data_IF_378896028183
#
_entry.id   IF_378896028183
#
_cell.length_a   1.000
_cell.length_b   1.000
_cell.length_c   1.000
_cell.angle_alpha   90.00
_cell.angle_beta   90.00
_cell.angle_gamma   90.00
#
_symmetry.space_group_name_H-M   'P 1'
#
loop_
_entity.id
_entity.type
_entity.pdbx_description
1 polymer ?
#
# COMPACT_ATOMS: atom_id res chain seq x y z
N UNK A 1 -4.20 -6.24 18.48
CA UNK A 1 -3.21 -6.20 17.53
C UNK A 1 -3.82 -5.37 16.27
N UNK A 2 -3.54 -4.40 16.44
CA UNK A 2 -3.94 -3.71 14.56
C UNK A 2 -3.44 -4.03 13.38
N UNK A 3 -4.22 -4.27 12.59
CA UNK A 3 -3.73 -4.88 11.18
C UNK A 3 -3.79 -3.38 10.27
N UNK A 4 -2.85 -3.69 9.44
CA UNK A 4 -2.17 -2.45 8.45
C UNK A 4 -2.22 -2.77 6.94
N UNK A 5 -3.13 -2.21 6.31
CA UNK A 5 -3.17 -2.47 4.87
C UNK A 5 -2.39 -1.17 4.17
N UNK A 6 -1.53 -1.57 3.17
CA UNK A 6 -0.45 -0.57 3.10
C UNK A 6 -0.95 -0.03 1.48
N UNK A 7 -1.37 0.77 0.85
CA UNK A 7 -1.64 1.18 -0.03
C UNK A 7 -0.96 2.32 -0.98
N UNK A 8 0.26 1.76 -1.85
CA UNK A 8 1.04 2.59 -2.38
C UNK A 8 0.38 3.19 -4.09
N UNK A 9 0.61 4.31 -4.29
CA UNK A 9 -0.03 4.60 -5.78
C UNK A 9 0.11 6.35 -5.45
N UNK A 10 0.61 7.23 -6.92
CA UNK A 10 0.76 8.56 -6.85
C UNK A 10 -0.65 9.26 -6.93
N UNK A 11 -1.80 7.82 -7.21
CA UNK A 11 -2.93 8.89 -7.64
C UNK A 11 -3.82 9.22 -6.41
N UNK A 12 -4.15 10.33 -6.04
CA UNK A 12 -4.91 10.93 -4.57
C UNK A 12 -6.14 9.85 -4.57
N UNK A 13 -6.54 10.02 -5.83
CA UNK A 13 -7.88 9.80 -5.63
C UNK A 13 -8.26 8.18 -5.36
N UNK A 14 -7.41 7.55 -5.59
CA UNK A 14 -7.01 6.36 -5.16
C UNK A 14 -7.75 6.06 -3.53
N UNK A 15 -7.13 6.76 -2.68
CA UNK A 15 -7.70 6.81 -1.41
C UNK A 15 -8.55 6.92 -0.84
N UNK A 16 -9.15 8.27 -1.53
CA UNK A 16 -10.62 7.87 -1.54
C UNK A 16 -11.69 6.80 -2.37
N UNK A 17 -11.35 6.48 -3.43
CA UNK A 17 -12.05 5.02 -3.37
C UNK A 17 -11.76 3.87 -2.56
N UNK A 18 -10.92 3.75 -2.30
CA UNK A 18 -10.62 2.31 -1.25
C UNK A 18 -11.07 2.81 -0.20
N UNK A 19 -11.11 4.10 0.69
CA UNK A 19 -12.08 4.26 1.79
C UNK A 19 -13.29 4.12 1.61
N UNK A 20 -13.83 4.28 0.66
CA UNK A 20 -15.43 4.11 0.10
C UNK A 20 -15.95 2.41 -0.36
N UNK A 21 -14.99 1.79 -0.66
CA UNK A 21 -14.99 0.85 -1.05
C UNK A 21 -15.03 -0.43 0.32
N UNK A 22 -13.90 -0.01 0.90
CA UNK A 22 -14.12 -0.87 2.64
C UNK A 22 -14.15 -0.19 3.44
N UNK A 23 -15.64 0.57 3.22
CA UNK A 23 -15.87 1.59 4.40
C UNK A 23 -16.36 0.83 5.92
N UNK A 24 -17.05 -0.47 5.55
CA UNK A 24 -17.72 -0.96 6.42
C UNK A 24 -17.17 -1.94 7.08
N UNK A 25 -15.67 -2.41 6.37
CA UNK A 25 -14.57 -3.14 7.33
C UNK A 25 -13.69 -1.93 8.29
N UNK A 26 -13.27 -0.95 7.51
CA UNK A 26 -12.81 0.13 8.00
C UNK A 26 -13.55 0.67 9.46
N UNK A 27 -15.01 0.79 9.45
CA UNK A 27 -15.79 1.29 10.56
C UNK A 27 -15.94 0.14 11.36
N UNK A 28 -15.41 -1.32 11.48
CA UNK A 28 -15.92 -2.53 11.79
C UNK A 28 -14.83 -2.38 13.00
N UNK A 29 -13.72 -1.92 12.65
CA UNK A 29 -11.92 -1.82 13.03
C UNK A 29 -11.59 -2.97 12.60
N UNK A 30 -12.04 -4.07 11.29
CA UNK A 30 -11.00 -5.10 11.09
C UNK A 30 -9.82 -4.71 10.80
N UNK A 31 -9.47 -3.25 9.85
CA UNK A 31 -8.07 -3.18 9.80
C UNK A 31 -8.17 -1.68 9.06
N UNK A 32 -6.62 -1.15 9.18
CA UNK A 32 -6.93 0.24 9.15
C UNK A 32 -6.32 0.22 7.54
N UNK A 33 -6.28 1.13 6.95
CA UNK A 33 -5.45 1.72 5.64
C UNK A 33 -4.66 2.56 5.48
N UNK A 34 -3.51 2.51 5.43
CA UNK A 34 -2.61 3.99 5.30
C UNK A 34 -2.51 3.74 3.77
N UNK A 35 -1.58 5.37 3.19
CA UNK A 35 -1.62 5.34 1.79
C UNK A 35 -0.32 6.15 1.82
N UNK A 36 0.10 5.63 0.69
CA UNK A 36 2.08 6.53 0.44
C UNK A 36 1.57 6.54 -1.15
N UNK A 37 1.95 7.81 -1.55
CA UNK A 37 1.75 8.49 -2.96
C UNK A 37 3.07 8.02 -3.66
N UNK A 38 4.27 7.83 -2.90
CA UNK A 38 5.58 7.24 -3.78
C UNK A 38 5.75 6.24 -3.06
N UNK A 39 7.25 5.73 -3.60
CA UNK A 39 7.61 4.16 -2.95
C UNK A 39 8.64 4.91 -1.82
N UNK A 40 9.24 6.08 -1.78
CA UNK A 40 10.37 6.30 -0.44
C UNK A 40 9.27 6.57 0.52
N UNK A 41 8.50 6.93 0.05
CA UNK A 41 7.30 7.74 1.29
C UNK A 41 6.67 6.12 1.85
N UNK A 42 6.25 5.45 1.20
CA UNK A 42 5.80 3.72 1.08
C UNK A 42 7.34 3.16 2.03
N UNK A 43 8.03 2.96 1.94
CA UNK A 43 9.53 2.49 2.26
C UNK A 43 9.07 3.46 4.09
N UNK A 44 9.46 4.93 3.89
CA UNK A 44 9.14 5.40 5.27
C UNK A 44 7.91 4.84 6.10
N UNK A 45 7.17 4.75 5.92
CA UNK A 45 6.05 4.17 6.59
C UNK A 45 5.79 2.78 7.54
N UNK A 46 6.95 1.64 6.51
CA UNK A 46 6.97 0.51 6.61
C UNK A 46 7.85 0.63 7.66
N UNK A 47 9.20 1.44 7.66
CA UNK A 47 10.11 1.81 8.78
C UNK A 47 9.50 2.03 10.26
N UNK A 48 8.46 2.99 9.52
CA UNK A 48 8.24 3.39 11.14
C UNK A 48 6.79 3.45 11.71
N UNK A 49 6.34 1.73 11.05
CA UNK A 49 5.09 1.06 11.38
C UNK A 49 5.85 0.07 12.97
N UNK A 50 5.44 0.92 13.66
CA UNK A 50 5.48 0.09 15.14
C UNK A 50 4.31 -0.45 15.82
N UNK A 51 4.34 -0.98 16.55
CA UNK A 51 2.41 -1.33 17.36
C UNK A 51 1.35 -1.86 16.25
N UNK A 52 2.06 -2.14 15.16
CA UNK A 52 0.89 -2.41 14.04
C UNK A 52 1.39 -3.87 13.45
N UNK A 53 0.25 -4.38 13.23
CA UNK A 53 1.08 -5.55 11.81
C UNK A 53 0.69 -5.20 10.72
N UNK A 54 1.81 -5.27 9.37
CA UNK A 54 1.17 -4.88 7.98
C UNK A 54 0.93 -6.02 7.42
N UNK A 55 -0.46 -6.29 7.15
CA UNK A 55 -0.84 -7.53 6.86
C UNK A 55 -0.69 -7.63 4.97
N UNK A 56 -0.87 -6.63 4.36
CA UNK A 56 -0.59 -6.49 2.91
C UNK A 56 0.05 -5.45 2.33
N UNK A 57 0.63 -5.22 1.64
CA UNK A 57 1.16 -3.99 0.81
C UNK A 57 0.51 -3.85 -0.49
N UNK A 58 -0.05 -3.31 -0.89
CA UNK A 58 -0.47 -3.81 -2.45
C UNK A 58 0.03 -1.62 -2.99
N UNK A 59 0.67 -2.24 -4.70
CA UNK A 59 1.28 -1.08 -4.73
C UNK A 59 1.04 -1.21 -6.43
N UNK A 60 0.74 0.43 -6.79
CA UNK A 60 0.66 0.35 -8.32
C UNK A 60 2.43 0.12 -8.64
N UNK A 61 1.93 -0.55 -9.96
CA UNK A 61 3.66 -0.31 -11.01
C UNK A 61 4.11 0.66 -11.31
N UNK A 62 3.52 1.41 -11.92
CA UNK A 62 3.75 2.53 -12.60
C UNK A 62 3.42 3.88 -11.85
N UNK A 63 4.70 4.25 -11.21
CA UNK A 63 4.93 5.66 -10.32
C UNK A 63 6.13 6.46 -10.79
N UNK A 64 5.73 7.56 -10.60
CA UNK A 64 7.21 8.29 -11.08
C UNK A 64 8.19 8.09 -9.96
N UNK A 65 9.23 7.99 -10.33
CA UNK A 65 10.70 8.39 -9.72
C UNK A 65 10.73 6.33 -9.18
N UNK A 66 10.33 6.00 -8.31
CA UNK A 66 10.58 4.59 -7.84
C UNK A 66 9.48 4.25 -8.42
N UNK A 67 9.05 2.95 -9.49
CA UNK A 67 8.27 2.10 -9.41
C UNK A 67 8.15 1.22 -8.75
N UNK A 68 6.49 0.71 -8.86
CA UNK A 68 6.76 -0.73 -8.04
C UNK A 68 7.39 -1.38 -7.99
N UNK A 69 7.81 -1.76 -9.06
CA UNK A 69 8.53 -3.02 -9.29
C UNK A 69 10.10 -3.00 -8.84
N UNK A 70 10.47 -1.57 -8.84
CA UNK A 70 11.83 -0.96 -7.55
C UNK A 70 11.30 -1.05 -5.93
N UNK A 71 10.32 -0.58 -5.83
CA UNK A 71 10.12 -1.05 -4.18
C UNK A 71 9.89 -2.10 -4.02
N UNK A 72 9.27 -3.12 -5.10
CA UNK A 72 9.50 -4.57 -4.38
C UNK A 72 10.41 -5.25 -3.91
N UNK A 73 11.61 -5.38 -4.00
CA UNK A 73 13.10 -5.66 -3.31
C UNK A 73 13.57 -4.74 -2.29
N UNK A 74 13.17 -3.49 -2.51
CA UNK A 74 13.13 -3.02 -0.98
C UNK A 74 12.42 -3.01 0.22
N UNK A 75 11.07 -3.22 -0.09
CA UNK A 75 9.92 -3.74 0.79
C UNK A 75 9.96 -5.22 1.30
N UNK A 76 10.51 -6.04 0.16
CA UNK A 76 10.29 -7.17 0.63
C UNK A 76 11.76 -7.38 1.66
N UNK A 77 12.60 -6.61 1.58
CA UNK A 77 13.84 -6.51 2.27
C UNK A 77 13.48 -5.82 3.72
N UNK A 78 13.00 -5.00 3.86
CA UNK A 78 12.51 -5.02 5.06
C UNK A 78 11.65 -5.26 5.85
N UNK A 79 10.33 -5.89 4.97
CA UNK A 79 9.39 -6.70 5.55
C UNK A 79 9.35 -8.35 4.70
N UNK A 80 10.13 -9.14 4.76
CA UNK A 80 9.89 -9.99 4.20
C UNK A 80 8.66 -11.10 4.45
N UNK A 81 8.09 -11.00 5.76
CA UNK A 81 6.90 -11.47 6.05
C UNK A 81 5.49 -10.88 5.27
N UNK A 82 5.88 -10.36 4.52
CA UNK A 82 4.51 -9.29 4.34
C UNK A 82 4.49 -9.62 2.71
N UNK A 83 2.96 -10.12 2.48
CA UNK A 83 2.69 -10.06 0.88
C UNK A 83 2.61 -8.98 0.52
N UNK A 84 3.00 -8.47 -0.64
CA UNK A 84 2.64 -7.79 -1.57
C UNK A 84 2.61 -7.91 -3.04
N UNK A 85 1.59 -6.94 -3.32
CA UNK A 85 0.58 -6.92 -4.38
C UNK A 85 0.88 -5.85 -5.36
N UNK A 86 0.79 -6.00 -6.47
CA UNK A 86 1.73 -5.49 -7.68
C UNK A 86 -0.11 -5.13 -8.43
N UNK A 87 -0.55 -4.18 -8.59
CA UNK A 87 -1.65 -3.62 -9.58
C UNK A 87 -0.73 -2.82 -10.72
N UNK A 88 -1.50 -2.99 -11.62
CA UNK A 88 -1.12 -2.69 -13.22
C UNK A 88 -2.34 -1.35 -12.90
N UNK A 89 -1.64 -0.18 -13.80
CA UNK A 89 -3.05 0.84 -13.87
C UNK A 89 -4.04 0.30 -15.04
N UNK A 90 -4.91 0.74 -14.32
CA UNK A 90 -6.08 0.45 -14.81
C UNK A 90 -6.20 0.73 -16.26
N UNK A 91 -6.60 0.45 -17.08
CA UNK A 91 -6.69 0.46 -17.92
C UNK A 91 -5.99 -0.27 -18.78
N UNK A 92 -5.69 0.11 -19.07
CA UNK A 92 -5.38 -0.11 -19.84
C UNK A 92 -5.21 -0.75 -20.26
N UNK A 93 -5.31 -0.86 -20.69
CA UNK A 93 -5.51 -1.46 -21.19
C UNK A 93 -6.03 -1.95 -21.92
N UNK A 94 -6.04 -1.75 -21.97
CA UNK A 94 -6.86 -1.78 -22.75
C UNK A 94 -6.83 -1.89 -23.03
#
# INVERSE_FOLDING_TARGET
MKLLVLVVDDEPDVELLFRQQFRHDLRAGRFTMEFAQSGPVALQRIAEATGVSIILIQSDINMPGMSGLELLPKAKAARPDVPIVMITAYGDGN
#
